data_IF_649407078418
#
_entry.id   IF_649407078418
#
_cell.length_a   1.000
_cell.length_b   1.000
_cell.length_c   1.000
_cell.angle_alpha   90.00
_cell.angle_beta   90.00
_cell.angle_gamma   90.00
#
_symmetry.space_group_name_H-M   'P 1'
#
loop_
_entity.id
_entity.type
_entity.pdbx_description
1 polymer ?
#
# COMPACT_ATOMS: atom_id res chain seq x y z
N UNK A 1 13.11 -45.15 -2.53
CA UNK A 1 13.10 -43.36 -1.89
C UNK A 1 13.69 -43.53 -0.36
N UNK A 2 15.20 -43.96 -0.37
CA UNK A 2 15.70 -43.73 1.19
C UNK A 2 16.38 -42.98 1.31
N UNK A 3 16.79 -42.26 0.45
CA UNK A 3 17.71 -40.65 0.51
C UNK A 3 16.71 -39.49 1.80
N UNK A 4 14.99 -39.42 1.22
CA UNK A 4 14.52 -38.32 1.78
C UNK A 4 14.41 -39.01 3.40
N UNK A 5 14.20 -39.98 3.38
CA UNK A 5 13.73 -40.73 5.25
C UNK A 5 15.38 -40.38 5.74
N UNK A 6 16.39 -40.50 5.05
CA UNK A 6 17.62 -39.83 5.70
C UNK A 6 17.86 -38.61 6.13
N UNK A 7 17.38 -37.57 4.63
CA UNK A 7 17.13 -36.31 4.94
C UNK A 7 16.46 -36.34 5.91
N UNK A 8 15.11 -36.48 6.25
CA UNK A 8 14.28 -36.20 7.27
C UNK A 8 14.70 -36.80 9.06
N UNK A 9 15.03 -37.78 9.21
CA UNK A 9 16.06 -38.13 9.76
C UNK A 9 17.37 -37.21 10.39
N UNK A 10 18.26 -37.00 9.94
CA UNK A 10 19.04 -36.16 9.99
C UNK A 10 18.46 -34.59 10.25
N UNK A 11 18.30 -34.08 9.49
CA UNK A 11 17.79 -32.85 9.67
C UNK A 11 16.72 -32.08 10.08
N UNK A 12 15.29 -32.59 9.79
CA UNK A 12 14.07 -32.15 9.98
C UNK A 12 13.39 -33.36 11.25
N UNK A 13 14.15 -34.07 11.76
CA UNK A 13 13.55 -34.46 13.00
C UNK A 13 14.13 -33.87 14.48
N UNK A 14 14.65 -33.17 14.47
CA UNK A 14 15.26 -32.61 16.23
C UNK A 14 14.91 -31.22 15.65
N UNK A 15 14.82 -30.32 14.51
CA UNK A 15 14.06 -29.05 14.35
C UNK A 15 12.92 -28.62 15.24
N UNK A 16 11.31 -29.54 15.65
CA UNK A 16 10.25 -29.66 16.25
C UNK A 16 10.71 -29.19 17.47
N UNK A 17 11.90 -30.60 18.31
CA UNK A 17 12.10 -30.80 19.23
C UNK A 17 12.95 -29.43 19.78
N UNK A 18 13.63 -28.50 18.93
CA UNK A 18 14.64 -27.45 19.14
C UNK A 18 13.17 -26.02 18.95
N UNK A 19 12.02 -26.01 18.15
CA UNK A 19 11.37 -24.88 18.00
C UNK A 19 10.25 -25.39 19.59
N UNK A 20 10.51 -26.12 20.56
CA UNK A 20 9.14 -26.93 21.54
C UNK A 20 10.17 -26.08 22.73
N UNK A 21 11.65 -26.68 22.46
CA UNK A 21 12.62 -26.22 23.80
C UNK A 21 12.39 -24.57 23.82
N UNK A 22 12.58 -23.95 22.23
CA UNK A 22 12.69 -22.00 22.12
C UNK A 22 11.42 -21.54 22.65
N UNK A 23 10.32 -22.01 21.79
CA UNK A 23 8.47 -21.61 22.33
C UNK A 23 8.72 -21.81 23.74
N UNK A 24 9.33 -23.23 24.49
CA UNK A 24 9.11 -23.19 25.87
C UNK A 24 9.46 -21.88 26.67
N UNK A 25 10.94 -21.66 26.15
CA UNK A 25 11.50 -20.89 26.80
C UNK A 25 11.02 -19.26 27.20
N UNK A 26 10.15 -18.79 25.46
CA UNK A 26 9.59 -17.63 25.52
C UNK A 26 7.98 -17.33 26.46
N UNK A 27 7.35 -18.78 26.90
CA UNK A 27 6.49 -18.60 27.26
C UNK A 27 6.64 -18.57 28.76
N UNK A 28 7.73 -18.59 29.67
CA UNK A 28 7.77 -18.75 30.75
C UNK A 28 7.83 -17.26 31.67
N UNK A 29 7.68 -15.79 30.76
CA UNK A 29 7.15 -14.75 31.35
C UNK A 29 7.57 -13.53 30.30
N UNK A 30 6.05 -13.08 29.76
CA UNK A 30 5.54 -11.72 29.70
C UNK A 30 4.61 -11.81 27.98
N UNK A 31 3.31 -12.09 28.82
CA UNK A 31 2.35 -11.51 27.48
C UNK A 31 2.36 -10.19 27.61
N UNK A 32 3.79 -9.36 26.66
CA UNK A 32 3.59 -8.31 26.24
C UNK A 32 2.21 -7.58 25.52
N UNK A 33 1.61 -6.80 25.93
CA UNK A 33 0.09 -6.08 25.00
C UNK A 33 0.92 -5.41 24.12
N UNK A 34 0.45 -6.23 23.32
CA UNK A 34 0.38 -4.83 21.72
C UNK A 34 -0.30 -4.12 21.38
N UNK A 35 -0.31 -2.67 21.67
CA UNK A 35 -1.51 -1.73 20.75
C UNK A 35 -1.41 -1.21 19.54
N UNK A 36 -2.23 -1.00 18.83
CA UNK A 36 -1.89 -0.73 17.46
C UNK A 36 -2.41 0.89 17.75
N UNK A 37 -1.49 1.51 17.24
CA UNK A 37 -1.85 3.07 17.86
C UNK A 37 -2.95 3.88 16.78
N UNK A 38 -3.63 4.50 17.03
CA UNK A 38 -4.82 5.18 16.26
C UNK A 38 -4.73 6.67 16.20
N UNK A 39 -4.44 7.15 14.98
CA UNK A 39 -3.74 7.83 14.68
C UNK A 39 -5.59 9.11 14.53
N UNK A 40 -5.86 9.71 14.98
CA UNK A 40 -7.19 10.45 14.78
C UNK A 40 -6.90 11.72 13.04
N UNK A 41 -7.56 11.83 12.62
CA UNK A 41 -7.60 12.62 11.59
C UNK A 41 -7.89 13.69 11.73
N UNK A 42 -7.11 14.79 11.28
CA UNK A 42 -7.34 16.29 11.24
C UNK A 42 -7.80 16.83 9.94
N UNK A 43 -8.54 18.32 10.46
CA UNK A 43 -9.42 18.79 9.00
C UNK A 43 -8.03 18.47 8.23
N UNK A 44 -8.68 18.52 6.67
CA UNK A 44 -7.59 18.89 5.66
C UNK A 44 -7.62 20.01 5.22
N UNK A 45 -6.43 19.98 4.32
CA UNK A 45 -5.47 21.26 3.74
C UNK A 45 -6.85 22.28 3.28
N UNK A 46 -7.46 22.01 2.91
CA UNK A 46 -8.75 23.03 2.27
C UNK A 46 -9.37 23.80 3.20
N UNK A 47 -9.41 23.18 4.40
CA UNK A 47 -9.07 24.18 5.52
C UNK A 47 -8.56 25.42 6.32
N UNK A 48 -7.26 25.17 5.41
CA UNK A 48 -6.36 26.01 5.84
C UNK A 48 -5.97 27.21 5.60
N UNK A 49 -5.68 28.91 6.17
CA UNK A 49 -5.69 29.52 6.03
C UNK A 49 -4.03 29.26 5.49
N UNK A 50 -3.36 30.01 4.53
CA UNK A 50 -2.22 30.07 3.57
C UNK A 50 -0.58 30.44 4.80
N UNK A 51 -1.04 30.98 6.25
CA UNK A 51 0.35 31.59 6.30
C UNK A 51 0.01 31.03 8.07
N UNK A 52 -0.74 30.01 8.24
CA UNK A 52 -0.74 29.52 9.68
C UNK A 52 0.51 28.14 9.65
N UNK A 53 1.64 28.52 10.05
CA UNK A 53 2.86 27.51 9.63
C UNK A 53 2.39 26.51 10.99
N UNK A 54 1.93 26.12 11.96
CA UNK A 54 1.49 25.37 12.70
C UNK A 54 1.02 24.17 12.29
N UNK A 55 -0.62 25.05 11.41
CA UNK A 55 -0.89 23.96 10.81
C UNK A 55 -0.48 23.51 9.47
N UNK A 56 0.32 23.75 8.56
CA UNK A 56 0.96 23.52 7.14
C UNK A 56 1.69 22.23 8.45
N UNK A 57 2.62 22.43 9.01
CA UNK A 57 4.02 21.53 9.43
C UNK A 57 3.07 20.33 10.31
N UNK A 58 2.02 20.38 10.71
CA UNK A 58 0.99 19.38 11.52
C UNK A 58 0.47 18.20 10.89
N UNK A 59 0.05 19.12 9.36
CA UNK A 59 -0.60 18.68 7.99
C UNK A 59 0.55 17.67 6.99
N UNK A 60 2.03 18.30 7.01
CA UNK A 60 3.07 17.52 6.38
C UNK A 60 3.37 16.30 7.10
N UNK A 61 2.91 16.55 8.37
CA UNK A 61 4.00 15.46 9.22
C UNK A 61 2.61 14.26 9.27
N UNK A 62 1.35 14.46 9.29
CA UNK A 62 0.24 13.66 9.31
C UNK A 62 0.58 13.00 7.67
N UNK A 63 0.68 13.74 6.67
CA UNK A 63 0.43 13.37 5.37
C UNK A 63 1.68 11.95 5.33
N UNK A 64 2.31 11.90 5.57
CA UNK A 64 3.31 10.72 5.41
C UNK A 64 2.53 9.34 5.81
N UNK A 65 2.40 9.44 7.34
CA UNK A 65 1.37 8.05 7.42
C UNK A 65 0.54 7.44 6.33
N UNK A 66 -0.56 8.45 5.73
CA UNK A 66 -1.59 7.66 4.47
C UNK A 66 -0.61 7.31 3.05
N UNK A 67 0.23 7.75 3.47
CA UNK A 67 1.53 7.85 2.21
C UNK A 67 2.04 6.74 2.22
N UNK A 68 2.38 6.41 3.60
CA UNK A 68 2.91 5.41 3.53
C UNK A 68 2.44 3.77 4.07
N UNK A 69 1.05 4.11 4.19
CA UNK A 69 0.09 2.90 4.33
C UNK A 69 -0.27 2.93 2.76
N UNK A 70 -0.48 3.60 2.16
CA UNK A 70 -1.06 3.24 0.50
C UNK A 70 0.46 2.51 -0.01
N UNK A 71 1.72 2.70 0.27
CA UNK A 71 2.81 2.29 -0.14
C UNK A 71 2.92 0.46 0.27
N UNK A 72 2.47 0.90 1.47
CA UNK A 72 2.54 -0.86 2.25
C UNK A 72 1.04 -1.76 1.50
N UNK A 73 0.56 -1.06 1.28
CA UNK A 73 -1.34 -1.91 0.11
C UNK A 73 -0.23 -2.32 -0.82
N UNK A 74 0.01 -1.56 -1.46
CA UNK A 74 0.76 -1.94 -2.97
C UNK A 74 2.02 -2.94 -3.09
N UNK A 75 2.62 -3.03 -2.18
CA UNK A 75 3.59 -4.20 -1.60
C UNK A 75 3.33 -5.00 -1.36
N UNK A 76 1.87 -5.59 -0.38
CA UNK A 76 0.97 -6.24 0.00
C UNK A 76 0.39 -6.78 -2.01
N UNK A 77 -0.07 -6.45 -2.43
CA UNK A 77 -0.51 -6.97 -3.81
C UNK A 77 0.35 -6.92 -4.38
N UNK A 78 1.16 -6.75 -4.67
CA UNK A 78 2.76 -7.30 -5.41
C UNK A 78 3.08 -8.38 -5.01
N UNK A 79 3.35 -8.55 -3.62
CA UNK A 79 4.04 -10.10 -2.88
C UNK A 79 2.52 -10.70 -3.03
N UNK A 80 1.35 -10.57 -3.10
CA UNK A 80 0.22 -11.73 -3.64
C UNK A 80 0.32 -11.78 -5.08
N UNK A 81 0.10 -10.80 -5.99
CA UNK A 81 0.91 -11.42 -7.60
C UNK A 81 1.51 -11.84 -7.94
N UNK A 82 3.16 -11.86 -7.24
CA UNK A 82 4.26 -12.79 -7.02
C UNK A 82 3.92 -14.21 -6.57
N UNK A 83 3.48 -14.19 -5.33
CA UNK A 83 3.15 -15.59 -4.72
C UNK A 83 2.24 -16.15 -6.01
N UNK A 84 1.30 -15.73 -6.63
CA UNK A 84 0.11 -16.43 -7.43
C UNK A 84 1.42 -17.03 -8.71
N UNK A 85 1.62 -16.01 -9.29
CA UNK A 85 2.92 -16.12 -10.59
C UNK A 85 4.15 -17.49 -10.19
N UNK A 86 4.09 -17.15 -8.98
CA UNK A 86 5.33 -18.30 -8.45
C UNK A 86 4.55 -19.91 -8.25
N UNK A 87 3.27 -19.59 -7.94
CA UNK A 87 2.38 -21.14 -7.45
C UNK A 87 2.24 -22.12 -9.12
N UNK A 88 1.65 -20.65 -9.93
CA UNK A 88 0.81 -21.14 -10.93
C UNK A 88 1.72 -21.50 -12.02
N UNK A 89 3.01 -21.03 -11.88
CA UNK A 89 4.40 -20.88 -13.17
C UNK A 89 3.38 -20.54 -14.39
N UNK A 90 3.41 -21.72 -15.64
CA UNK A 90 3.15 -21.20 -16.80
C UNK A 90 1.75 -20.77 -17.12
N UNK A 91 0.88 -21.13 -16.48
CA UNK A 91 -0.73 -20.76 -16.55
C UNK A 91 -1.03 -19.76 -15.66
N UNK A 92 -0.26 -18.62 -15.43
CA UNK A 92 -0.55 -17.36 -14.62
C UNK A 92 -1.18 -16.83 -14.63
N UNK A 93 -1.42 -16.88 -16.66
CA UNK A 93 -2.40 -15.79 -17.22
C UNK A 93 -3.73 -15.64 -16.68
N UNK A 94 -4.22 -17.12 -16.87
CA UNK A 94 -5.42 -17.64 -16.30
C UNK A 94 -5.66 -17.74 -15.37
N UNK A 95 -5.38 -17.90 -14.26
CA UNK A 95 -5.43 -18.22 -12.96
C UNK A 95 -5.35 -17.32 -11.99
N UNK A 96 -4.11 -16.20 -12.56
CA UNK A 96 -4.16 -15.13 -11.40
C UNK A 96 -4.43 -13.60 -12.39
N UNK A 97 -5.71 -13.56 -12.86
CA UNK A 97 -5.93 -12.38 -13.86
C UNK A 97 -6.96 -11.21 -13.02
N UNK A 98 -7.16 -12.08 -11.95
CA UNK A 98 -8.19 -10.98 -11.09
C UNK A 98 -7.05 -10.62 -10.25
N UNK A 99 -5.60 -11.32 -9.28
CA UNK A 99 -4.92 -10.81 -8.65
C UNK A 99 -3.80 -9.12 -9.69
N UNK A 100 -4.05 -9.70 -10.42
CA UNK A 100 -3.18 -8.86 -11.46
C UNK A 100 -3.57 -7.72 -11.67
N UNK A 101 -4.94 -7.49 -11.94
CA UNK A 101 -5.74 -6.55 -12.10
C UNK A 101 -6.34 -5.67 -10.97
N UNK A 102 -6.03 -6.44 -10.19
CA UNK A 102 -6.13 -5.69 -8.72
C UNK A 102 -4.78 -4.80 -8.35
N UNK A 103 -3.35 -5.58 -9.37
CA UNK A 103 -2.09 -4.85 -8.73
C UNK A 103 -2.02 -3.94 -9.89
N UNK A 104 -2.91 -3.94 -10.95
CA UNK A 104 -2.50 -2.75 -11.90
C UNK A 104 -3.49 -1.84 -11.59
N UNK A 105 -4.77 -1.76 -10.93
CA UNK A 105 -5.46 -0.81 -10.62
C UNK A 105 -4.91 -0.34 -9.22
N UNK A 106 -4.63 -0.70 -8.27
CA UNK A 106 -3.96 -0.41 -7.29
C UNK A 106 -2.83 0.05 -6.99
N UNK A 107 -1.96 0.19 -8.79
CA UNK A 107 -0.48 0.97 -8.99
C UNK A 107 -1.20 1.77 -9.46
N UNK A 108 -2.15 2.10 -10.63
CA UNK A 108 -2.60 3.41 -10.99
C UNK A 108 -3.13 4.57 -10.06
N UNK A 109 -4.31 3.95 -9.21
CA UNK A 109 -4.55 4.78 -8.15
C UNK A 109 -3.66 5.22 -7.14
N UNK A 110 -2.49 4.97 -6.64
CA UNK A 110 -1.18 5.11 -6.34
C UNK A 110 -0.90 6.19 -7.01
N UNK A 111 -0.31 5.37 -8.11
CA UNK A 111 0.33 7.25 -9.26
C UNK A 111 -0.57 8.04 -9.69
N UNK A 112 -1.71 7.78 -9.71
CA UNK A 112 -2.99 8.94 -10.01
C UNK A 112 -2.74 9.97 -8.84
N UNK A 113 -2.58 9.32 -7.52
CA UNK A 113 -2.73 10.13 -6.41
C UNK A 113 -1.41 10.99 -6.13
N UNK A 114 -0.07 10.11 -6.09
CA UNK A 114 1.37 10.51 -5.71
C UNK A 114 2.50 10.30 -7.01
N UNK A 115 2.43 9.63 -7.84
CA UNK A 115 2.99 10.23 -8.85
C UNK A 115 3.28 11.70 -9.12
N UNK A 116 5.01 11.48 -9.86
CA UNK A 116 5.35 13.23 -10.40
C UNK A 116 5.75 14.04 -9.45
N UNK A 117 5.42 13.65 -8.02
CA UNK A 117 5.56 14.64 -7.13
C UNK A 117 7.00 14.70 -6.74
N UNK A 118 7.73 13.89 -7.39
CA UNK A 118 9.39 14.08 -6.66
C UNK A 118 9.40 13.37 -5.10
N UNK A 119 10.66 13.84 -4.86
CA UNK A 119 11.38 13.06 -3.76
C UNK A 119 10.65 14.38 -2.61
N UNK A 120 10.61 15.45 -2.86
CA UNK A 120 10.22 16.73 -1.81
C UNK A 120 8.20 16.80 -2.24
N UNK A 121 7.89 16.17 -2.33
CA UNK A 121 6.11 16.05 -2.98
C UNK A 121 5.61 16.49 -1.59
N UNK A 122 5.15 17.76 -1.16
CA UNK A 122 4.19 17.61 0.13
C UNK A 122 2.91 17.35 -0.30
N UNK A 123 1.76 17.59 0.97
CA UNK A 123 0.70 17.79 1.03
C UNK A 123 0.20 19.12 0.13
N UNK A 124 0.27 19.86 -0.04
CA UNK A 124 0.24 21.14 -1.10
C UNK A 124 0.41 20.64 -2.86
N UNK A 125 1.52 19.96 -2.80
CA UNK A 125 1.46 19.42 -4.45
C UNK A 125 0.40 18.24 -4.50
N UNK A 126 0.28 17.42 -3.84
CA UNK A 126 -0.87 16.27 -4.10
C UNK A 126 -2.28 16.91 -4.44
N UNK A 127 -2.52 17.77 -3.25
CA UNK A 127 -3.69 18.64 -3.23
C UNK A 127 -3.73 19.17 -4.95
N UNK A 128 -2.82 20.04 -5.43
CA UNK A 128 -2.70 20.43 -6.58
C UNK A 128 -2.94 20.19 -7.98
N UNK A 129 -2.33 18.40 -7.61
CA UNK A 129 -2.35 17.23 -8.59
C UNK A 129 -3.89 16.83 -8.78
N UNK A 130 -4.77 16.65 -7.44
CA UNK A 130 -6.25 16.58 -7.48
C UNK A 130 -6.77 17.53 -8.14
N UNK A 131 -6.62 18.87 -7.89
CA UNK A 131 -7.29 20.10 -7.96
C UNK A 131 -6.93 20.03 -9.84
N UNK A 132 -6.21 19.90 -9.92
CA UNK A 132 -5.66 19.61 -11.56
C UNK A 132 -6.54 18.73 -12.24
N UNK A 133 -6.71 17.16 -11.74
CA UNK A 133 -7.63 16.35 -12.18
C UNK A 133 -8.99 17.05 -12.29
N UNK A 134 -9.24 17.46 -11.08
CA UNK A 134 -10.69 17.65 -11.15
C UNK A 134 -11.37 19.25 -11.83
N UNK A 135 -10.00 19.68 -12.32
CA UNK A 135 -10.72 20.78 -13.58
C UNK A 135 -10.45 20.18 -14.81
N UNK A 136 -9.43 19.24 -15.38
CA UNK A 136 -9.63 18.92 -16.11
C UNK A 136 -11.11 17.71 -16.37
N UNK A 137 -11.57 17.24 -15.92
CA UNK A 137 -12.66 16.92 -15.68
C UNK A 137 -13.76 17.33 -15.95
N UNK A 138 -14.06 18.18 -15.23
CA UNK A 138 -14.97 19.57 -15.55
C UNK A 138 -15.13 19.73 -17.32
N UNK A 139 -14.00 19.97 -17.91
CA UNK A 139 -13.72 20.23 -18.77
C UNK A 139 -13.97 19.36 -20.05
N UNK A 140 -13.54 17.91 -19.87
CA UNK A 140 -13.70 16.68 -20.76
C UNK A 140 -14.00 16.00 -20.15
N UNK A 141 -14.11 15.70 -18.86
CA UNK A 141 -15.18 14.18 -18.21
C UNK A 141 -16.46 14.33 -18.69
N UNK A 142 -17.08 13.40 -18.12
CA UNK A 142 -18.78 13.14 -18.40
C UNK A 142 -19.72 14.05 -17.37
N UNK A 143 -18.63 14.35 -15.77
CA UNK A 143 -19.23 15.30 -14.98
C UNK A 143 -18.71 16.27 -15.12
N UNK A 144 -18.60 17.44 -16.35
CA UNK A 144 -18.80 18.56 -16.77
C UNK A 144 -19.64 19.17 -18.28
N UNK A 145 -20.43 19.89 -17.60
CA UNK A 145 -21.54 20.76 -18.69
C UNK A 145 -21.11 21.70 -18.86
N UNK A 146 -19.35 22.32 -19.15
CA UNK A 146 -18.51 23.47 -19.49
C UNK A 146 -17.76 23.67 -20.50
N UNK A 147 -18.04 23.50 -21.98
CA UNK A 147 -17.10 23.19 -22.95
C UNK A 147 -16.94 21.93 -23.60
N UNK A 148 -17.06 21.44 -24.61
CA UNK A 148 -17.37 22.14 -26.17
C UNK A 148 -19.11 22.26 -26.73
N UNK A 149 -19.41 22.93 -27.48
CA UNK A 149 -20.17 22.99 -28.47
C UNK A 149 -19.39 22.92 -30.02
N UNK A 150 -18.94 21.40 -30.53
CA UNK A 150 -18.19 21.67 -31.82
C UNK A 150 -19.27 22.69 -31.86
N UNK A 151 -19.03 23.54 -32.67
CA UNK A 151 -19.59 24.44 -33.54
C UNK A 151 -18.18 24.46 -35.41
N UNK A 152 -18.55 23.33 -35.66
CA UNK A 152 -18.68 23.31 -37.36
C UNK A 152 -18.86 21.88 -37.79
#
# INVERSE_FOLDING_TARGET
MNWVRSIYNIVFRNIPKMEKALFCSSQQNTKHLQYRIQVKKITGIVSARLNQVIYLTSEAHLSRIPKNVDNEILNILRQRQEDCVMWHGHDYKTKCADIIEDYNTGATNWFAKYGDLGVYGNVKDAYMKQKHRMIWERRHGAIGAGMKAQVN
#
